data_IF_238605182456
#
_entry.id   IF_238605182456
#
_cell.length_a   1.000
_cell.length_b   1.000
_cell.length_c   1.000
_cell.angle_alpha   90.00
_cell.angle_beta   90.00
_cell.angle_gamma   90.00
#
_symmetry.space_group_name_H-M   'P 1'
#
loop_
_entity.id
_entity.type
_entity.pdbx_description
1 polymer ?
#
# COMPACT_ATOMS: atom_id res chain seq x y z
N UNK A 1 11.69 -8.61 8.37
CA UNK A 1 11.82 -7.89 7.33
C UNK A 1 10.40 -6.37 7.36
N UNK A 2 10.65 -5.32 7.62
CA UNK A 2 9.53 -4.45 7.72
C UNK A 2 9.55 -3.70 5.99
N UNK A 3 8.94 -4.45 5.10
CA UNK A 3 8.66 -4.16 3.88
C UNK A 3 7.96 -3.06 3.53
N UNK A 4 7.04 -3.24 4.65
CA UNK A 4 6.07 -1.75 4.54
C UNK A 4 6.46 -0.28 4.75
N UNK A 5 7.50 -0.08 5.95
CA UNK A 5 8.30 0.88 5.92
C UNK A 5 9.46 0.82 5.23
N UNK A 6 9.81 0.31 4.12
CA UNK A 6 10.56 0.44 2.83
C UNK A 6 10.06 1.31 2.18
N UNK A 7 9.10 0.74 1.67
CA UNK A 7 8.28 1.21 1.08
C UNK A 7 8.11 2.62 1.03
N UNK A 8 7.18 2.99 2.33
CA UNK A 8 6.87 4.36 2.59
C UNK A 8 8.17 5.33 2.43
N UNK A 9 9.49 4.64 3.02
CA UNK A 9 10.39 5.46 2.62
C UNK A 9 10.95 5.88 1.28
N UNK A 10 10.99 5.43 0.33
CA UNK A 10 10.57 5.65 -1.01
C UNK A 10 9.90 6.29 -1.49
N UNK A 11 8.70 6.18 -0.75
CA UNK A 11 7.47 7.41 -1.62
C UNK A 11 7.64 8.84 -0.70
N UNK A 12 8.47 8.68 0.55
CA UNK A 12 8.95 9.91 1.03
C UNK A 12 9.75 10.62 0.68
N UNK A 13 10.75 9.89 -0.04
CA UNK A 13 11.92 10.15 -0.86
C UNK A 13 11.62 10.69 -2.45
N UNK A 14 10.83 10.14 -2.95
CA UNK A 14 9.60 10.61 -4.09
C UNK A 14 8.74 11.73 -3.83
N UNK A 15 8.61 12.75 -2.76
CA UNK A 15 7.76 13.68 -2.29
C UNK A 15 6.41 13.34 -2.23
N UNK A 16 6.03 11.88 -2.49
CA UNK A 16 4.79 11.69 -1.82
C UNK A 16 4.42 10.98 -0.55
N UNK A 17 3.59 11.92 -0.18
CA UNK A 17 3.26 12.13 1.74
C UNK A 17 2.04 10.61 1.76
N UNK A 18 2.48 9.52 2.05
CA UNK A 18 2.44 7.98 2.79
C UNK A 18 2.50 7.70 4.15
N UNK A 19 1.63 6.72 4.42
CA UNK A 19 1.69 6.49 5.75
C UNK A 19 1.34 5.27 5.93
N UNK A 20 1.85 4.52 6.84
CA UNK A 20 1.35 2.56 6.84
C UNK A 20 1.25 2.83 8.19
N UNK A 21 0.31 1.42 7.85
CA UNK A 21 -0.32 0.90 9.70
C UNK A 21 0.79 -0.32 9.94
N UNK A 22 0.69 0.22 11.41
CA UNK A 22 2.11 -0.95 12.58
C UNK A 22 1.02 -0.62 13.58
N UNK A 23 0.64 -1.93 14.26
CA UNK A 23 1.10 -3.08 13.76
C UNK A 23 0.01 -3.73 13.02
N UNK A 24 -0.28 -4.81 12.41
CA UNK A 24 -0.56 -5.23 11.35
C UNK A 24 -2.21 -5.14 11.47
N UNK A 25 -3.24 -4.44 10.56
CA UNK A 25 -4.12 -3.81 11.17
C UNK A 25 -5.27 -5.02 10.56
N UNK A 26 -6.37 -5.00 11.56
CA UNK A 26 -7.47 -6.09 11.48
C UNK A 26 -7.96 -5.72 10.37
N UNK A 27 -8.86 -6.87 9.77
CA UNK A 27 -9.26 -7.08 8.16
C UNK A 27 -9.06 -6.38 7.35
N UNK A 28 -9.08 -6.46 6.00
CA UNK A 28 -9.25 -5.40 4.81
C UNK A 28 -10.41 -4.67 4.77
N UNK A 29 -11.52 -5.32 4.96
CA UNK A 29 -12.94 -4.60 5.26
C UNK A 29 -12.56 -3.02 6.16
N UNK A 30 -11.71 -3.00 7.02
CA UNK A 30 -11.81 -1.84 7.77
C UNK A 30 -10.89 -1.23 7.22
N UNK A 31 -9.98 -1.52 6.44
CA UNK A 31 -8.77 -1.05 5.94
C UNK A 31 -9.60 0.18 5.00
N UNK A 32 -10.52 -0.21 3.91
CA UNK A 32 -11.07 0.35 2.92
C UNK A 32 -11.57 1.62 3.58
N UNK A 33 -12.39 0.93 4.86
CA UNK A 33 -12.94 2.20 5.32
C UNK A 33 -12.09 3.21 6.40
N UNK A 34 -11.24 2.96 6.77
CA UNK A 34 -10.24 3.72 7.48
C UNK A 34 -9.45 5.23 6.37
N UNK A 35 -8.98 4.02 5.11
CA UNK A 35 -9.30 4.80 4.07
C UNK A 35 -10.07 5.95 3.45
N UNK A 36 -11.27 5.26 3.41
CA UNK A 36 -12.11 6.61 2.80
C UNK A 36 -12.56 8.00 3.77
N UNK A 37 -12.62 7.17 5.38
CA UNK A 37 -12.32 8.29 6.07
C UNK A 37 -11.58 9.68 6.53
N UNK A 38 -10.44 8.55 5.86
CA UNK A 38 -8.90 9.63 5.52
C UNK A 38 -8.66 10.51 4.34
N UNK A 39 -10.07 10.29 3.60
CA UNK A 39 -9.63 10.98 1.96
C UNK A 39 -8.57 9.93 1.12
N UNK A 40 -8.41 9.13 1.67
CA UNK A 40 -6.80 8.32 1.09
C UNK A 40 -7.34 8.33 0.11
N UNK A 41 -6.89 8.24 -1.83
CA UNK A 41 -7.26 7.84 -2.97
C UNK A 41 -6.39 6.61 -3.05
N UNK A 42 -4.90 6.23 -2.32
CA UNK A 42 -4.66 4.93 -2.69
C UNK A 42 -3.81 4.47 -1.88
N UNK A 43 -4.00 2.73 -1.81
CA UNK A 43 -3.51 1.64 -0.98
C UNK A 43 -2.29 0.92 -1.51
N UNK A 44 -1.30 1.11 -0.83
CA UNK A 44 -0.13 0.13 -1.41
C UNK A 44 0.23 -1.22 -0.45
N UNK A 45 -0.54 -2.28 -1.06
CA UNK A 45 -0.34 -3.66 -0.49
C UNK A 45 0.55 -4.41 -0.78
N UNK A 46 1.36 -4.81 0.25
CA UNK A 46 2.68 -5.29 0.41
C UNK A 46 2.35 -6.66 0.83
N UNK A 47 2.93 -7.68 0.21
CA UNK A 47 2.88 -8.84 0.35
C UNK A 47 4.42 -9.46 0.38
N UNK A 48 4.53 -10.49 1.57
CA UNK A 48 6.08 -11.12 2.03
C UNK A 48 6.35 -11.23 0.84
N UNK A 49 5.84 -12.40 0.45
CA UNK A 49 6.34 -13.37 -0.67
C UNK A 49 6.35 -12.45 -1.71
N UNK A 50 6.06 -12.08 -2.73
CA UNK A 50 5.84 -10.70 -3.73
C UNK A 50 7.07 -10.29 -3.53
N UNK A 51 6.88 -9.37 -2.42
CA UNK A 51 8.10 -8.75 -1.95
C UNK A 51 9.50 -8.99 -2.05
N UNK A 52 9.51 -9.99 -1.22
CA UNK A 52 10.80 -10.88 -1.14
C UNK A 52 11.31 -11.40 -2.81
N UNK A 53 10.45 -12.49 -3.24
CA UNK A 53 10.88 -13.35 -4.45
C UNK A 53 10.91 -11.83 -6.03
N UNK A 54 10.42 -10.80 -6.07
CA UNK A 54 9.52 -10.43 -7.33
C UNK A 54 10.45 -8.71 -6.65
N UNK A 55 10.44 -8.40 -5.68
CA UNK A 55 11.00 -7.02 -5.40
C UNK A 55 9.18 -6.23 -6.04
N UNK A 56 7.97 -6.78 -5.78
CA UNK A 56 6.91 -6.32 -6.14
C UNK A 56 5.71 -5.93 -5.48
N UNK A 57 5.08 -4.75 -5.49
CA UNK A 57 3.69 -4.39 -5.02
C UNK A 57 2.03 -4.27 -5.76
N UNK A 58 1.39 -4.29 -5.23
CA UNK A 58 -0.05 -4.05 -5.73
C UNK A 58 0.03 -2.54 -5.09
N UNK A 59 -1.13 -1.95 -6.51
CA UNK A 59 -1.10 -0.62 -5.95
C UNK A 59 -3.00 -0.88 -6.34
N UNK A 60 -3.80 -0.07 -4.52
CA UNK A 60 -4.87 -0.58 -5.57
C UNK A 60 -5.47 1.38 -5.70
N UNK A 61 -6.57 1.81 -6.22
CA UNK A 61 -7.19 2.81 -5.87
C UNK A 61 -8.62 2.70 -5.60
N UNK A 62 -8.77 3.55 -4.50
CA UNK A 62 -9.94 3.33 -3.24
C UNK A 62 -11.17 3.94 -3.60
N UNK A 63 -10.79 4.81 -4.26
CA UNK A 63 -12.13 6.02 -4.80
C UNK A 63 -13.12 4.97 -6.17
N UNK A 64 -12.07 4.28 -6.87
CA UNK A 64 -12.65 3.40 -8.41
C UNK A 64 -12.90 2.02 -7.85
N UNK A 65 -14.05 1.33 -7.36
CA UNK A 65 -13.50 0.04 -6.75
C UNK A 65 -13.54 -0.80 -8.36
N UNK A 66 -13.97 -0.02 -9.59
CA UNK A 66 -13.71 -0.96 -11.00
C UNK A 66 -12.70 -0.60 -11.34
N UNK A 67 -11.72 -0.14 -10.85
CA UNK A 67 -10.24 -0.23 -11.64
C UNK A 67 -9.29 -0.64 -11.02
N UNK A 68 -8.77 -2.07 -12.18
CA UNK A 68 -8.31 -2.89 -11.53
C UNK A 68 -7.16 -2.91 -10.80
N UNK A 69 -6.51 -3.48 -9.68
CA UNK A 69 -5.45 -3.20 -9.01
C UNK A 69 -4.16 -3.43 -10.19
N UNK A 70 -3.14 -2.57 -9.51
CA UNK A 70 -1.77 -2.47 -10.69
C UNK A 70 -0.44 -2.95 -9.66
N UNK A 71 -0.10 -3.92 -10.71
CA UNK A 71 1.39 -4.50 -9.89
C UNK A 71 2.47 -3.89 -10.42
N UNK A 72 3.12 -3.68 -9.68
CA UNK A 72 4.85 -2.65 -10.07
C UNK A 72 5.60 -3.10 -9.22
N UNK A 73 7.11 -2.95 -9.79
CA UNK A 73 8.31 -3.20 -9.39
C UNK A 73 9.01 -2.05 -8.33
N UNK A 74 9.52 -2.45 -7.37
CA UNK A 74 9.97 -1.39 -6.49
C UNK A 74 11.28 -1.50 -6.54
N UNK A 75 11.59 -0.51 -7.53
CA UNK A 75 13.29 0.00 -8.05
C UNK A 75 13.68 1.70 -7.39
#
# INVERSE_FOLDING_TARGET
MLFRMQIVMLLWGLGINARYLHPEPLHHEDLDDYCAQQNIQWMVIVQNHTMREKQQVKIRALNNHSDADVVTNVS
#
